data_IF_344879472974
#
_entry.id   IF_344879472974
#
_cell.length_a   1.000
_cell.length_b   1.000
_cell.length_c   1.000
_cell.angle_alpha   90.00
_cell.angle_beta   90.00
_cell.angle_gamma   90.00
#
_symmetry.space_group_name_H-M   'P 1'
#
loop_
_entity.id
_entity.type
_entity.pdbx_description
1 polymer ?
#
# COMPACT_ATOMS: atom_id res chain seq x y z
N UNK A 1 -24.81 -4.39 -17.26
CA UNK A 1 -24.77 -5.44 -16.37
C UNK A 1 -23.54 -4.77 -15.25
N UNK A 2 -23.49 -5.09 -14.18
CA UNK A 2 -22.90 -4.94 -12.94
C UNK A 2 -21.28 -5.78 -13.26
N UNK A 3 -19.69 -5.23 -13.26
CA UNK A 3 -19.01 -6.05 -13.24
C UNK A 3 -19.06 -7.31 -12.37
N UNK A 4 -18.46 -8.47 -13.12
CA UNK A 4 -18.94 -9.67 -12.69
C UNK A 4 -17.53 -9.76 -11.46
N UNK A 5 -17.87 -10.17 -10.24
CA UNK A 5 -17.21 -10.48 -8.90
C UNK A 5 -15.29 -10.59 -9.21
N UNK A 6 -15.41 -11.47 -10.44
CA UNK A 6 -14.05 -11.79 -10.70
C UNK A 6 -13.05 -10.26 -11.45
N UNK A 7 -13.76 -9.63 -11.66
CA UNK A 7 -13.37 -8.53 -12.65
C UNK A 7 -12.80 -7.01 -11.26
N UNK A 8 -13.31 -7.20 -10.32
CA UNK A 8 -12.95 -6.28 -9.22
C UNK A 8 -12.22 -6.74 -8.61
N UNK A 9 -12.49 -8.05 -8.62
CA UNK A 9 -11.29 -8.50 -7.98
C UNK A 9 -9.60 -8.41 -8.28
N UNK A 10 -9.73 -9.16 -9.43
CA UNK A 10 -8.50 -8.40 -10.71
C UNK A 10 -8.15 -7.74 -10.68
N UNK A 11 -8.79 -6.54 -10.86
CA UNK A 11 -8.27 -4.78 -11.07
C UNK A 11 -7.58 -4.63 -9.57
N UNK A 12 -7.95 -4.96 -8.50
CA UNK A 12 -7.20 -4.80 -6.90
C UNK A 12 -6.25 -5.47 -6.76
N UNK A 13 -6.43 -6.71 -7.16
CA UNK A 13 -5.06 -7.72 -7.32
C UNK A 13 -3.72 -7.00 -7.82
N UNK A 14 -4.38 -6.89 -9.24
CA UNK A 14 -3.54 -6.12 -10.16
C UNK A 14 -2.83 -4.94 -10.11
N UNK A 15 -3.77 -3.93 -9.51
CA UNK A 15 -3.45 -2.71 -8.73
C UNK A 15 -2.33 -3.12 -7.53
N UNK A 16 -2.43 -4.13 -6.75
CA UNK A 16 -2.06 -4.06 -5.21
C UNK A 16 -0.60 -4.78 -6.04
N UNK A 17 -0.46 -5.60 -6.70
CA UNK A 17 1.10 -6.51 -7.45
C UNK A 17 1.68 -5.00 -8.28
N UNK A 18 1.26 -4.01 -8.91
CA UNK A 18 1.48 -3.11 -10.05
C UNK A 18 2.52 -2.23 -8.46
N UNK A 19 1.81 -1.55 -7.27
CA UNK A 19 2.10 -1.16 -6.21
C UNK A 19 3.46 -1.74 -5.40
N UNK A 20 3.44 -2.91 -5.21
CA UNK A 20 4.34 -3.87 -4.85
C UNK A 20 5.74 -3.89 -6.15
N UNK A 21 5.58 -4.17 -7.01
CA UNK A 21 6.52 -3.93 -8.18
C UNK A 21 7.40 -2.56 -8.32
N UNK A 22 6.29 -1.91 -8.23
CA UNK A 22 6.91 -0.17 -8.88
C UNK A 22 7.60 0.49 -7.57
N UNK A 23 7.41 0.42 -6.75
CA UNK A 23 7.33 1.53 -5.60
C UNK A 23 8.23 1.00 -4.33
N UNK A 24 8.18 -0.74 -4.37
CA UNK A 24 8.47 -1.28 -2.88
C UNK A 24 9.35 -2.56 -3.15
N UNK A 25 9.50 -3.24 -4.43
CA UNK A 25 10.16 -4.48 -4.26
C UNK A 25 11.49 -4.38 -4.68
N UNK A 26 12.01 -3.93 -5.33
CA UNK A 26 13.48 -3.59 -6.04
C UNK A 26 14.14 -2.71 -4.40
N UNK A 27 13.27 -1.92 -3.94
CA UNK A 27 14.23 -1.36 -2.19
C UNK A 27 14.22 -2.18 -1.59
N UNK A 28 13.46 -3.00 -1.19
CA UNK A 28 12.96 -4.13 -0.13
C UNK A 28 13.89 -4.78 -0.42
N UNK A 29 14.25 -6.17 -1.64
CA UNK A 29 15.30 -6.49 -1.89
C UNK A 29 16.74 -6.13 -1.68
N UNK A 30 16.92 -4.73 -2.46
CA UNK A 30 18.21 -4.17 -1.58
C UNK A 30 18.59 -4.20 -0.32
N UNK A 31 17.75 -3.78 0.79
CA UNK A 31 17.78 -3.89 2.09
C UNK A 31 17.57 -5.35 2.58
N UNK A 32 17.15 -6.15 2.11
CA UNK A 32 16.78 -7.45 2.74
C UNK A 32 18.04 -8.68 2.34
N UNK A 33 18.95 -7.97 1.00
CA UNK A 33 20.09 -8.48 0.73
C UNK A 33 21.49 -8.00 1.51
N UNK A 34 21.60 -6.69 2.33
CA UNK A 34 22.26 -6.07 3.00
C UNK A 34 22.22 -6.62 4.16
N UNK A 35 20.99 -6.82 4.62
CA UNK A 35 20.29 -7.27 5.71
C UNK A 35 21.35 -8.84 5.82
N UNK A 36 21.06 -9.91 4.05
CA UNK A 36 21.56 -11.11 4.36
C UNK A 36 23.11 -11.57 4.63
N UNK A 37 23.88 -9.92 4.25
CA UNK A 37 25.39 -9.85 4.19
C UNK A 37 25.81 -9.26 5.48
N UNK A 38 24.50 -8.89 6.80
CA UNK A 38 25.35 -8.58 7.90
C UNK A 38 25.61 -7.02 7.77
N UNK A 39 25.40 -6.55 6.66
CA UNK A 39 25.42 -5.07 6.41
C UNK A 39 24.36 -3.70 6.80
N UNK A 40 25.12 -2.93 7.73
CA UNK A 40 24.59 -1.68 8.49
C UNK A 40 23.66 -1.35 7.69
N UNK A 41 22.03 -1.08 7.55
CA UNK A 41 21.36 -0.50 6.94
C UNK A 41 20.73 0.98 7.49
N UNK A 42 20.82 1.90 6.07
CA UNK A 42 20.81 3.22 6.36
C UNK A 42 18.87 3.17 7.62
N UNK A 43 19.13 4.39 8.25
CA UNK A 43 17.58 4.68 9.07
C UNK A 43 16.55 4.94 8.06
N UNK A 44 16.90 5.79 7.24
CA UNK A 44 15.93 6.18 5.96
C UNK A 44 15.23 4.48 5.42
N UNK A 45 16.19 3.21 5.77
CA UNK A 45 15.26 2.49 5.16
C UNK A 45 14.48 1.29 5.89
N UNK A 46 15.16 1.67 7.13
CA UNK A 46 14.27 1.12 8.18
C UNK A 46 12.45 1.65 8.12
N UNK A 47 12.74 3.30 8.17
CA UNK A 47 11.64 4.10 8.12
C UNK A 47 10.54 3.34 6.89
N UNK A 48 11.82 3.31 5.55
CA UNK A 48 10.74 3.13 4.71
C UNK A 48 10.46 1.37 4.65
N UNK A 49 10.61 0.81 5.04
CA UNK A 49 10.20 -0.62 5.32
C UNK A 49 8.89 -0.48 6.63
N UNK A 50 8.95 0.44 7.03
CA UNK A 50 7.98 0.48 8.05
C UNK A 50 6.43 1.07 8.03
N UNK A 51 6.84 2.30 7.43
CA UNK A 51 5.56 2.61 6.35
C UNK A 51 5.60 2.59 5.02
N UNK A 52 6.70 2.54 4.20
CA UNK A 52 6.17 2.92 2.47
C UNK A 52 5.90 1.96 1.85
N UNK A 53 6.74 0.86 2.43
CA UNK A 53 6.57 -0.58 2.66
C UNK A 53 5.68 -0.97 2.96
N UNK A 54 4.84 -0.91 3.99
CA UNK A 54 3.55 -1.13 4.54
C UNK A 54 2.50 -1.21 3.77
N UNK A 55 2.16 -2.29 3.14
CA UNK A 55 0.97 -2.11 2.68
C UNK A 55 -0.09 -3.60 2.74
N UNK A 56 -0.50 -3.33 4.12
CA UNK A 56 -1.33 -4.34 4.57
C UNK A 56 -2.37 -4.07 4.93
N UNK A 57 -3.02 -2.73 4.56
CA UNK A 57 -4.29 -2.17 4.15
C UNK A 57 -4.88 -2.47 2.90
N UNK A 58 -3.85 -2.60 2.04
CA UNK A 58 -4.38 -2.91 0.65
C UNK A 58 -4.00 -4.47 0.43
N UNK A 59 -3.73 -5.09 1.22
CA UNK A 59 -3.80 -6.70 1.15
C UNK A 59 -5.24 -6.99 2.28
N UNK A 60 -5.69 -6.43 2.89
CA UNK A 60 -6.69 -6.66 3.70
C UNK A 60 -7.68 -6.24 2.56
N UNK A 61 -7.67 -5.30 2.02
CA UNK A 61 -8.39 -4.75 1.57
C UNK A 61 -8.83 -5.67 0.41
N UNK A 62 -7.54 -6.02 -0.09
CA UNK A 62 -8.03 -7.68 -1.47
C UNK A 62 -8.31 -8.57 -0.82
N UNK A 63 -8.16 -8.99 0.47
CA UNK A 63 -8.79 -10.25 1.04
C UNK A 63 -9.84 -10.07 1.05
N UNK A 64 -10.51 -9.22 1.50
CA UNK A 64 -12.18 -8.81 2.09
C UNK A 64 -13.39 -9.09 0.40
N UNK A 65 -12.29 -8.29 -0.36
CA UNK A 65 -13.03 -8.16 -1.71
C UNK A 65 -12.95 -9.51 -2.26
N UNK A 66 -12.56 -10.55 -1.99
CA UNK A 66 -12.20 -12.04 -2.34
C UNK A 66 -13.20 -12.58 -1.75
N UNK A 67 -13.57 -12.94 0.09
CA UNK A 67 -13.85 -13.33 0.64
C UNK A 67 -15.34 -12.79 0.56
N UNK A 68 -16.05 -11.69 -0.09
CA UNK A 68 -16.91 -11.20 -0.44
C UNK A 68 -18.34 -11.88 -0.61
N UNK A 69 -19.25 -11.97 -0.76
CA UNK A 69 -20.29 -12.93 -1.04
C UNK A 69 -20.80 -11.96 -2.43
N UNK A 70 -21.01 -10.80 -2.50
CA UNK A 70 -21.31 -9.96 -3.13
C UNK A 70 -20.20 -8.47 -3.14
N UNK A 71 -19.55 -8.33 -4.27
CA UNK A 71 -18.22 -7.94 -4.10
C UNK A 71 -18.97 -5.95 -4.56
N UNK A 72 -20.22 -5.70 -5.21
CA UNK A 72 -20.54 -4.59 -5.07
C UNK A 72 -21.06 -3.98 -4.17
N UNK A 73 -21.58 -4.67 -2.91
CA UNK A 73 -21.87 -4.26 -1.79
C UNK A 73 -20.87 -4.06 -0.74
N UNK A 74 -20.17 -4.95 -1.00
CA UNK A 74 -18.85 -4.65 0.07
C UNK A 74 -18.03 -2.93 -0.72
N UNK A 75 -17.96 -3.03 -1.77
CA UNK A 75 -17.33 -1.71 -2.82
C UNK A 75 -18.22 -0.55 -2.31
N UNK A 76 -20.00 -1.04 -1.97
CA UNK A 76 -20.32 0.40 -1.54
C UNK A 76 -20.47 0.95 -0.20
N UNK A 77 -20.14 -0.12 0.52
CA UNK A 77 -19.97 0.23 2.23
C UNK A 77 -18.49 -0.18 2.43
N UNK A 78 -17.38 -0.20 2.10
CA UNK A 78 -15.76 0.60 1.87
C UNK A 78 -16.09 1.75 2.92
N UNK A 79 -14.96 2.07 3.83
CA UNK A 79 -14.79 2.60 4.68
C UNK A 79 -14.28 4.13 3.85
N UNK A 80 -14.62 5.37 4.42
CA UNK A 80 -13.50 5.94 3.12
C UNK A 80 -11.88 6.20 3.06
N UNK A 81 -11.45 5.90 3.96
CA UNK A 81 -9.85 5.64 3.77
C UNK A 81 -9.85 3.91 3.10
N UNK A 82 -10.31 3.03 3.51
CA UNK A 82 -10.45 1.91 2.35
C UNK A 82 -10.72 2.36 0.80
N UNK A 83 -12.30 2.90 0.14
CA UNK A 83 -12.83 3.76 -0.46
C UNK A 83 -11.37 3.72 -1.49
N UNK A 84 -10.56 5.13 -1.07
CA UNK A 84 -9.26 5.83 -1.47
C UNK A 84 -8.18 4.64 -1.40
N UNK A 85 -8.65 3.69 -1.09
CA UNK A 85 -7.23 2.47 -1.31
C UNK A 85 -7.80 1.66 -2.27
N UNK A 86 -9.23 1.55 -2.63
CA UNK A 86 -9.60 1.01 -3.60
C UNK A 86 -9.47 1.58 -5.06
N UNK A 87 -9.77 2.98 -4.98
CA UNK A 87 -9.78 4.15 -6.31
C UNK A 87 -8.38 4.11 -6.48
N UNK A 88 -6.91 3.60 -5.46
CA UNK A 88 -5.60 4.04 -6.08
C UNK A 88 -5.36 3.19 -6.47
N UNK A 89 -5.51 1.66 -6.06
CA UNK A 89 -5.28 0.13 -6.86
C UNK A 89 -6.16 -0.21 -8.26
N UNK A 90 -7.05 0.55 -8.30
CA UNK A 90 -7.81 1.08 -9.92
C UNK A 90 -6.57 1.62 -11.05
N UNK A 91 -6.18 2.75 -10.14
CA UNK A 91 -5.76 3.46 -11.22
C UNK A 91 -4.61 3.29 -11.69
N UNK A 92 -3.69 2.55 -10.48
CA UNK A 92 -3.02 1.74 -11.00
C UNK A 92 -3.36 0.54 -11.52
N UNK A 93 -4.19 -0.47 -11.98
CA UNK A 93 -4.43 -1.86 -12.50
C UNK A 93 -4.35 -0.96 -14.24
N UNK A 94 -5.06 0.04 -14.18
CA UNK A 94 -5.54 0.80 -15.41
C UNK A 94 -4.20 1.30 -15.78
N UNK A 95 -2.92 1.43 -15.40
CA UNK A 95 -1.98 2.17 -16.06
C UNK A 95 -1.76 3.55 -15.92
N UNK A 96 -2.70 4.35 -15.41
CA UNK A 96 -2.58 5.66 -14.57
C UNK A 96 -1.55 5.92 -13.59
N UNK A 97 -0.04 5.36 -14.04
CA UNK A 97 0.93 5.68 -13.41
C UNK A 97 1.56 6.57 -12.54
N UNK A 98 0.56 7.67 -12.14
CA UNK A 98 1.07 8.79 -12.20
C UNK A 98 0.64 9.38 -9.97
N UNK A 99 0.58 8.03 -9.37
CA UNK A 99 -0.36 8.57 -8.28
C UNK A 99 0.52 7.72 -6.99
N UNK A 100 1.61 6.83 -7.19
CA UNK A 100 2.53 6.46 -6.08
C UNK A 100 3.26 7.64 -5.04
N UNK A 101 3.56 9.20 -6.23
CA UNK A 101 4.63 9.70 -5.12
C UNK A 101 3.26 10.64 -4.22
N UNK A 102 2.48 10.85 -4.48
CA UNK A 102 1.39 11.88 -3.56
C UNK A 102 0.81 11.20 -2.10
N UNK A 103 0.75 9.72 -2.31
CA UNK A 103 0.25 8.83 -1.52
C UNK A 103 0.94 8.89 -0.51
N UNK A 104 2.15 8.48 -0.45
CA UNK A 104 3.30 7.88 0.25
C UNK A 104 3.79 9.32 0.68
N UNK A 105 3.70 10.30 0.10
CA UNK A 105 4.24 11.48 0.72
C UNK A 105 3.26 12.73 1.63
N UNK A 106 1.99 11.48 1.63
CA UNK A 106 0.61 12.10 2.11
C UNK A 106 0.44 11.95 3.42
N UNK A 107 1.13 10.50 4.09
CA UNK A 107 1.55 10.18 5.76
C UNK A 107 2.05 11.58 6.20
N UNK A 108 1.47 12.64 6.80
CA UNK A 108 2.00 13.82 7.11
C UNK A 108 1.98 13.65 8.73
N UNK A 109 3.44 13.80 8.91
CA UNK A 109 4.21 13.60 10.41
C UNK A 109 3.36 14.46 11.46
N UNK A 110 2.59 13.55 12.49
CA UNK A 110 2.00 13.99 13.59
C UNK A 110 4.06 13.92 14.26
N UNK A 111 4.48 14.93 13.92
CA UNK A 111 5.76 15.67 15.04
C UNK A 111 5.45 15.57 16.76
N UNK A 112 4.91 14.28 17.60
CA UNK A 112 5.33 14.69 18.06
C UNK A 112 6.06 15.73 19.04
N UNK A 113 5.01 16.92 19.51
CA UNK A 113 6.55 17.41 20.22
C UNK A 113 7.58 16.98 20.56
N UNK A 114 9.35 16.92 20.54
CA UNK A 114 10.13 16.60 21.61
C UNK A 114 10.26 17.70 22.82
N UNK A 115 9.34 16.66 23.77
CA UNK A 115 9.71 16.89 25.11
C UNK A 115 9.96 16.10 26.13
N UNK A 116 10.86 15.52 26.18
CA UNK A 116 11.82 15.22 26.98
C UNK A 116 13.30 14.93 26.71
N UNK A 117 13.70 16.19 26.28
CA UNK A 117 15.01 16.79 27.06
C UNK A 117 14.74 17.19 28.88
N UNK A 118 14.80 16.26 29.54
CA UNK A 118 15.67 15.88 31.12
C UNK A 118 17.27 15.55 31.05
N UNK A 119 18.12 16.95 31.01
CA UNK A 119 19.52 17.03 31.54
C UNK A 119 19.48 17.67 32.17
#
# INVERSE_FOLDING_TARGET
>A
MPPKKAGIVELARKGLAMLLKEGTQKRRDEIHSRLKRSEPVSDANLEFIDNTANHVDEEQLVNKLEKAADVNEVVENLAPQEKNLFQTLKKLAGGIGTVVDKIVGKRKRTLIPDRLKCS
#
